data_IF_767956827537
#
_entry.id   IF_767956827537
#
_cell.length_a   1.000
_cell.length_b   1.000
_cell.length_c   1.000
_cell.angle_alpha   90.00
_cell.angle_beta   90.00
_cell.angle_gamma   90.00
#
_symmetry.space_group_name_H-M   'P 1'
#
loop_
_entity.id
_entity.type
_entity.pdbx_description
1 polymer ?
#
# COMPACT_ATOMS: atom_id res chain seq x y z
N UNK A 1 1.82 -2.23 22.25
CA UNK A 1 2.39 -3.81 21.74
C UNK A 1 1.69 -3.99 20.44
N UNK A 2 2.31 -4.05 19.32
CA UNK A 2 1.97 -4.97 18.36
C UNK A 2 2.59 -6.59 18.00
N UNK A 3 0.73 -7.17 17.85
CA UNK A 3 1.26 -8.70 17.53
C UNK A 3 1.53 -8.84 15.80
N UNK A 4 2.40 -9.30 15.70
CA UNK A 4 2.27 -9.49 14.25
C UNK A 4 1.89 -11.21 13.46
N UNK A 5 0.74 -11.27 12.82
CA UNK A 5 -0.31 -12.54 12.97
C UNK A 5 0.56 -12.47 11.10
N UNK A 6 0.88 -14.01 10.77
CA UNK A 6 1.10 -14.41 9.28
C UNK A 6 0.21 -15.41 9.02
N UNK A 7 -1.01 -15.05 8.19
CA UNK A 7 -1.91 -16.12 7.70
C UNK A 7 -1.06 -16.71 6.60
N UNK A 8 -1.23 -17.93 6.71
CA UNK A 8 -0.26 -18.80 5.70
C UNK A 8 -1.07 -20.01 4.97
N UNK A 9 -0.58 -20.68 4.14
CA UNK A 9 -1.37 -21.91 3.53
C UNK A 9 -2.32 -21.54 2.35
N UNK A 10 -2.37 -22.80 1.12
CA UNK A 10 -3.76 -22.53 0.77
C UNK A 10 -5.27 -22.65 0.85
N UNK A 11 -5.94 -21.74 0.30
CA UNK A 11 -7.21 -21.21 0.77
C UNK A 11 -7.93 -22.93 1.11
N UNK A 12 -9.09 -22.89 1.37
CA UNK A 12 -10.16 -24.34 1.44
C UNK A 12 -10.65 -24.52 -0.32
N UNK A 13 -11.30 -23.01 -1.08
CA UNK A 13 -11.91 -23.48 -1.92
C UNK A 13 -11.05 -23.94 -2.67
N UNK A 14 -9.84 -23.51 -2.53
CA UNK A 14 -8.85 -23.67 -3.70
C UNK A 14 -8.49 -25.56 -3.76
N UNK A 15 -8.84 -26.38 -2.60
CA UNK A 15 -8.83 -27.92 -2.38
C UNK A 15 -10.07 -28.45 -2.57
N UNK A 16 -10.80 -27.51 -2.79
CA UNK A 16 -12.25 -28.09 -3.13
C UNK A 16 -12.06 -28.27 -4.82
N UNK A 17 -11.24 -27.36 -5.85
CA UNK A 17 -11.31 -27.16 -7.09
C UNK A 17 -11.89 -26.19 -7.24
N UNK A 18 -12.56 -24.91 -6.54
CA UNK A 18 -13.19 -23.60 -6.32
C UNK A 18 -12.28 -22.50 -6.87
N UNK A 19 -12.96 -21.54 -7.48
CA UNK A 19 -12.08 -20.31 -7.86
C UNK A 19 -11.90 -19.92 -6.14
N UNK A 20 -11.16 -19.18 -6.05
CA UNK A 20 -10.19 -18.33 -5.00
C UNK A 20 -9.96 -16.83 -5.10
N UNK A 21 -10.65 -15.79 -5.25
CA UNK A 21 -10.03 -14.62 -5.89
C UNK A 21 -9.03 -14.04 -4.72
N UNK A 22 -7.58 -13.88 -4.35
CA UNK A 22 -7.17 -13.75 -3.17
C UNK A 22 -6.31 -12.16 -3.44
N UNK A 23 -6.78 -11.55 -4.54
CA UNK A 23 -6.72 -10.01 -4.24
C UNK A 23 -8.19 -9.37 -3.63
N UNK A 24 -9.07 -9.80 -4.13
CA UNK A 24 -10.19 -9.21 -3.25
C UNK A 24 -10.34 -9.81 -1.93
N UNK A 25 -9.60 -11.30 -1.30
CA UNK A 25 -9.35 -11.79 0.09
C UNK A 25 -8.37 -10.88 1.13
N UNK A 26 -7.82 -10.01 0.71
CA UNK A 26 -6.78 -9.36 0.42
C UNK A 26 -6.68 -7.86 0.71
N UNK A 27 -7.32 -7.34 -0.12
CA UNK A 27 -8.16 -5.81 -0.14
C UNK A 27 -9.11 -5.97 1.06
N UNK A 28 -9.98 -6.95 1.68
CA UNK A 28 -10.97 -6.93 2.42
C UNK A 28 -10.22 -7.15 3.49
N UNK A 29 -9.11 -7.23 4.10
CA UNK A 29 -8.50 -7.90 5.47
C UNK A 29 -8.19 -6.18 5.48
N UNK A 30 -7.25 -6.08 4.30
CA UNK A 30 -6.33 -4.54 4.42
C UNK A 30 -7.57 -3.62 4.83
N UNK A 31 -8.71 -3.74 4.33
CA UNK A 31 -9.91 -2.52 4.46
C UNK A 31 -10.29 -3.19 5.88
N UNK A 32 -10.37 -4.35 7.20
CA UNK A 32 -10.58 -4.49 7.93
C UNK A 32 -9.54 -3.76 9.36
N UNK A 33 -7.80 -3.93 8.46
CA UNK A 33 -7.02 -3.67 9.03
C UNK A 33 -7.31 -2.37 9.19
N UNK A 34 -7.45 -1.42 8.53
CA UNK A 34 -7.54 0.09 8.44
C UNK A 34 -8.77 0.63 9.40
N UNK A 35 -10.13 -0.30 9.20
CA UNK A 35 -11.39 -0.04 10.57
C UNK A 35 -10.92 0.10 11.79
N UNK A 36 -9.92 -1.15 11.82
CA UNK A 36 -9.60 -1.48 13.08
C UNK A 36 -7.88 -0.88 13.97
N UNK A 37 -7.69 0.42 13.26
CA UNK A 37 -6.16 1.04 13.62
C UNK A 37 -5.60 -0.27 13.66
N UNK A 38 -5.06 -1.07 12.34
CA UNK A 38 -3.92 -1.81 12.43
C UNK A 38 -3.55 -1.78 10.72
N UNK A 39 -2.81 -2.36 10.70
CA UNK A 39 -1.49 -2.32 9.31
C UNK A 39 -1.67 -3.63 8.41
N UNK A 40 -0.76 -3.64 7.45
CA UNK A 40 -0.38 -5.03 7.01
C UNK A 40 1.09 -4.60 6.75
N UNK A 41 2.04 -5.18 7.27
CA UNK A 41 3.93 -5.21 6.93
C UNK A 41 4.16 -4.84 5.32
N UNK A 42 4.72 -3.99 5.52
CA UNK A 42 4.92 -3.27 4.25
C UNK A 42 5.97 -4.70 2.97
N UNK A 43 6.21 -5.67 4.07
CA UNK A 43 7.17 -6.73 2.58
C UNK A 43 5.73 -7.17 2.31
N UNK A 44 4.69 -7.26 2.56
CA UNK A 44 3.48 -8.23 1.79
C UNK A 44 3.43 -6.91 0.90
N UNK A 45 2.63 -7.84 0.15
CA UNK A 45 1.72 -7.53 -1.51
C UNK A 45 0.59 -6.30 -0.78
N UNK A 46 0.32 -5.49 -1.33
CA UNK A 46 -1.26 -4.56 -0.82
C UNK A 46 -1.71 -4.89 -2.43
N UNK A 47 -3.44 -4.99 -2.14
CA UNK A 47 -4.10 -4.88 -3.44
C UNK A 47 -5.10 -3.33 -3.05
N UNK A 48 -4.41 -2.61 -2.37
CA UNK A 48 -5.25 -1.13 -2.16
C UNK A 48 -4.60 -0.47 -3.20
N UNK A 49 -5.57 0.69 -3.45
CA UNK A 49 -4.97 1.84 -4.11
C UNK A 49 -4.32 2.91 -3.49
N UNK A 50 -3.59 3.66 -3.93
CA UNK A 50 -2.83 4.42 -3.02
C UNK A 50 -3.71 5.50 -1.83
N UNK A 51 -4.87 5.97 -2.17
CA UNK A 51 -5.49 7.08 -1.27
C UNK A 51 -5.86 6.09 0.09
N UNK A 52 -6.45 4.82 -0.37
CA UNK A 52 -6.49 3.98 1.21
C UNK A 52 -5.56 3.22 1.57
N UNK A 53 -4.04 3.00 0.73
CA UNK A 53 -2.79 2.66 1.55
C UNK A 53 -2.82 3.67 2.30
N UNK A 54 -2.73 5.01 2.19
CA UNK A 54 -2.50 6.48 3.16
C UNK A 54 -3.21 6.44 4.19
N UNK A 55 -4.20 5.70 4.47
CA UNK A 55 -5.43 5.58 5.10
C UNK A 55 -4.82 4.59 6.33
N UNK A 56 -4.24 3.37 6.16
CA UNK A 56 -3.49 2.72 7.17
C UNK A 56 -2.05 2.95 7.41
N UNK A 57 -1.46 4.52 6.97
CA UNK A 57 -0.37 4.94 7.37
C UNK A 57 -0.24 6.46 7.65
N UNK A 58 0.16 6.55 8.18
CA UNK A 58 0.84 8.17 8.49
C UNK A 58 1.77 8.85 7.86
N UNK A 59 1.64 9.16 6.99
CA UNK A 59 2.94 9.34 5.54
C UNK A 59 3.76 10.99 6.28
N UNK A 60 3.55 11.05 7.18
CA UNK A 60 3.89 12.96 7.53
C UNK A 60 5.50 12.62 7.62
N UNK A 61 5.83 12.09 8.84
CA UNK A 61 7.50 11.74 8.49
C UNK A 61 7.81 11.68 7.09
N UNK A 62 7.86 10.18 6.61
CA UNK A 62 8.02 9.97 5.06
C UNK A 62 8.63 10.91 4.23
N UNK A 63 7.17 11.51 4.25
CA UNK A 63 7.43 12.77 2.83
C UNK A 63 8.41 14.34 3.47
N UNK A 64 8.41 14.09 4.78
CA UNK A 64 9.96 15.18 5.24
C UNK A 64 10.77 14.61 5.16
N UNK A 65 11.00 13.19 5.04
CA UNK A 65 11.88 12.65 4.78
C UNK A 65 12.55 13.12 3.88
N UNK A 66 11.80 12.00 2.67
CA UNK A 66 11.62 12.42 1.16
C UNK A 66 12.52 13.33 0.57
N UNK A 67 11.44 14.57 0.81
CA UNK A 67 11.62 15.85 0.55
C UNK A 67 13.13 16.37 1.15
N UNK A 68 13.65 16.19 2.18
CA UNK A 68 14.73 16.48 3.09
C UNK A 68 15.95 16.16 1.96
N UNK A 69 15.88 15.04 1.45
CA UNK A 69 17.58 14.04 1.01
C UNK A 69 17.04 13.74 -0.96
N UNK A 70 16.06 14.69 -0.85
CA UNK A 70 15.75 14.55 -2.59
C UNK A 70 14.99 13.38 -3.12
N UNK A 71 14.99 12.46 -2.46
CA UNK A 71 14.27 11.29 -2.67
C UNK A 71 13.33 10.91 -3.77
N UNK A 72 12.29 12.20 -3.58
CA UNK A 72 11.11 12.48 -4.17
C UNK A 72 11.41 12.29 -5.86
N UNK A 73 10.61 11.68 -7.07
CA UNK A 73 11.57 10.93 -8.07
C UNK A 73 12.61 10.49 -8.40
N UNK A 74 13.32 10.62 -7.27
CA UNK A 74 14.80 9.47 -7.28
C UNK A 74 14.21 8.20 -7.07
N UNK A 75 13.90 7.92 -5.94
CA UNK A 75 13.31 6.53 -5.36
C UNK A 75 11.37 6.48 -5.58
N UNK A 76 11.54 5.11 -5.75
CA UNK A 76 9.66 4.65 -5.63
C UNK A 76 9.36 5.14 -4.17
N UNK A 77 7.70 5.78 -3.92
CA UNK A 77 7.38 5.39 -2.95
C UNK A 77 7.09 4.01 -2.36
N UNK A 78 7.11 4.16 -0.74
CA UNK A 78 6.98 2.36 -0.62
C UNK A 78 5.65 2.27 -1.24
N UNK A 79 4.50 2.79 -0.90
CA UNK A 79 2.83 2.41 -1.64
C UNK A 79 3.58 1.84 -3.04
N UNK A 80 4.50 2.17 -4.33
CA UNK A 80 4.52 1.70 -5.01
C UNK A 80 5.76 0.22 -5.02
N UNK A 81 6.27 0.39 -4.06
CA UNK A 81 7.28 -0.74 -3.58
C UNK A 81 5.81 -2.21 -3.24
N UNK A 82 4.82 -1.82 -2.34
CA UNK A 82 4.41 -2.77 -1.67
C UNK A 82 3.19 -2.93 -2.73
N UNK A 83 2.87 -2.43 -3.78
CA UNK A 83 1.70 -2.62 -4.84
C UNK A 83 1.66 -3.93 -5.60
N UNK A 84 0.76 -4.41 -5.97
CA UNK A 84 0.86 -5.69 -6.44
C UNK A 84 1.09 -5.00 -8.33
N UNK A 85 1.67 -5.99 -8.53
CA UNK A 85 1.99 -5.84 -10.32
C UNK A 85 3.14 -4.68 -10.06
N UNK A 86 4.29 -4.89 -11.66
CA UNK A 86 5.39 -4.19 -11.75
C UNK A 86 4.67 -3.02 -12.75
N UNK A 87 5.28 -1.67 -12.03
CA UNK A 87 4.90 -0.41 -12.51
C UNK A 87 6.04 -0.51 -13.49
N UNK A 88 6.06 -0.03 -14.40
CA UNK A 88 7.61 0.78 -15.10
C UNK A 88 7.91 1.59 -14.45
N UNK A 89 9.54 2.26 -14.53
CA UNK A 89 9.61 3.29 -13.91
C UNK A 89 8.78 4.57 -14.42
N UNK A 90 8.78 4.58 -15.49
CA UNK A 90 8.06 5.74 -15.98
C UNK A 90 6.50 6.22 -15.54
N UNK A 91 5.84 5.23 -15.16
CA UNK A 91 4.64 5.05 -14.78
C UNK A 91 4.88 5.56 -13.03
N UNK A 92 5.74 5.05 -12.27
CA UNK A 92 5.88 5.68 -11.36
C UNK A 92 6.78 7.26 -10.96
N UNK A 93 7.51 7.77 -11.51
CA UNK A 93 7.42 9.08 -11.97
C UNK A 93 6.48 10.16 -12.64
N UNK A 94 5.67 9.94 -13.66
CA UNK A 94 4.65 10.01 -14.12
C UNK A 94 3.88 10.50 -12.54
N UNK A 95 3.60 9.31 -11.82
CA UNK A 95 2.38 9.69 -10.52
C UNK A 95 3.30 10.26 -9.49
N UNK A 96 4.87 10.28 -8.93
CA UNK A 96 5.16 11.19 -8.06
C UNK A 96 4.88 12.53 -8.42
N UNK A 97 5.36 12.54 -10.16
CA UNK A 97 5.01 14.09 -10.59
C UNK A 97 3.57 15.00 -10.14
N UNK A 98 2.76 14.11 -10.56
CA UNK A 98 1.29 14.16 -10.07
C UNK A 98 0.73 14.67 -8.55
N UNK A 99 1.86 14.22 -7.38
CA UNK A 99 1.73 14.30 -6.56
C UNK A 99 2.27 15.57 -5.69
N UNK A 100 3.65 15.74 -6.46
CA UNK A 100 4.20 17.43 -6.56
C UNK A 100 3.49 18.75 -6.67
N UNK A 101 2.54 17.47 -7.42
CA UNK A 101 1.54 19.28 -8.95
C UNK A 101 0.22 19.23 -7.90
N UNK A 102 0.04 18.25 -7.11
CA UNK A 102 -1.11 18.81 -6.11
C UNK A 102 -0.98 18.69 -4.44
N UNK A 103 -0.70 19.91 -4.28
CA UNK A 103 -0.75 19.74 -2.48
C UNK A 103 -1.67 19.41 -2.12
N UNK A 104 -1.64 18.66 -1.48
CA UNK A 104 -3.30 17.98 -0.79
C UNK A 104 -3.36 18.72 -0.13
N UNK A 105 -4.10 19.78 -0.17
CA UNK A 105 -4.81 20.65 0.39
C UNK A 105 -6.47 20.44 0.39
N UNK A 106 -6.67 19.69 1.54
CA UNK A 106 -8.35 19.39 2.37
C UNK A 106 -7.73 19.35 3.52
N UNK A 107 -7.36 20.41 4.63
CA UNK A 107 -7.58 20.08 6.03
C UNK A 107 -9.61 20.12 6.10
N UNK A 108 -10.32 19.44 6.27
CA UNK A 108 -11.39 19.20 7.13
C UNK A 108 -11.80 18.07 7.84
#
# INVERSE_FOLDING_TARGET
MYTDVGVYYTPGPVFRGEVFDGCDAVRRLETWLIENHGFQPQYAVSELDEKKFWRMFDAGLYEQCRNKYGAVGTFMSVYYKCKKGRKTEKEVQEAEKAQLETPCAEVD
#
